data_IF_000676350411
#
_entry.id   IF_000676350411
#
_cell.length_a   1.000
_cell.length_b   1.000
_cell.length_c   1.000
_cell.angle_alpha   90.00
_cell.angle_beta   90.00
_cell.angle_gamma   90.00
#
_symmetry.space_group_name_H-M   'P 1'
#
loop_
_entity.id
_entity.type
_entity.pdbx_description
1 polymer ?
#
# COMPACT_ATOMS: atom_id res chain seq x y z
N UNK A 1 4.20 34.63 41.36
CA UNK A 1 3.76 35.88 40.70
C UNK A 1 2.95 35.40 38.98
N UNK A 2 1.89 35.42 39.10
CA UNK A 2 1.34 34.87 37.95
C UNK A 2 0.83 35.25 36.27
N UNK A 3 1.56 35.18 35.70
CA UNK A 3 1.43 35.70 34.29
C UNK A 3 -0.23 35.23 33.85
N UNK A 4 -1.11 35.94 33.91
CA UNK A 4 -2.18 35.90 33.70
C UNK A 4 -2.13 36.01 31.64
N UNK A 5 -2.64 35.28 31.33
CA UNK A 5 -2.43 35.23 29.71
C UNK A 5 -4.13 35.22 29.56
N UNK A 6 -4.38 36.54 28.71
CA UNK A 6 -5.75 36.91 28.40
C UNK A 6 -6.25 36.48 27.28
N UNK A 7 -7.46 36.47 27.32
CA UNK A 7 -8.45 35.37 26.70
C UNK A 7 -7.70 35.64 25.06
N UNK A 8 -7.43 34.15 24.76
CA UNK A 8 -6.69 34.00 23.46
C UNK A 8 -8.30 34.22 22.03
N UNK A 9 -7.98 34.74 21.04
CA UNK A 9 -8.59 35.08 19.79
C UNK A 9 -9.66 34.15 19.51
N UNK A 10 -11.19 34.38 19.74
CA UNK A 10 -11.62 33.52 19.19
C UNK A 10 -11.96 33.24 17.76
N UNK A 11 -11.41 31.71 17.32
CA UNK A 11 -11.13 31.06 16.34
C UNK A 11 -10.16 29.64 16.50
N UNK A 12 -8.93 30.04 17.59
CA UNK A 12 -7.77 29.74 16.90
C UNK A 12 -7.97 28.27 17.78
N UNK A 13 -7.93 26.90 16.67
CA UNK A 13 -7.76 25.64 17.83
C UNK A 13 -6.59 25.37 17.59
N UNK A 14 -6.82 24.59 19.18
CA UNK A 14 -5.88 24.44 20.71
C UNK A 14 -5.14 22.86 20.28
N UNK A 15 -4.16 23.21 19.78
CA UNK A 15 -3.43 21.75 19.59
C UNK A 15 -2.85 21.03 20.84
N UNK A 16 -3.89 20.58 21.26
CA UNK A 16 -3.94 19.53 22.67
C UNK A 16 -2.48 18.66 22.90
N UNK A 17 -2.23 18.02 21.49
CA UNK A 17 -0.73 17.24 21.90
C UNK A 17 0.71 18.08 22.35
N UNK A 18 0.53 19.59 21.52
CA UNK A 18 1.55 20.56 22.01
C UNK A 18 1.42 20.85 23.22
N UNK A 19 0.41 21.14 24.29
CA UNK A 19 0.16 21.54 25.45
C UNK A 19 0.64 20.20 26.55
N UNK A 20 1.94 20.44 27.78
CA UNK A 20 2.02 19.64 28.66
C UNK A 20 0.69 19.26 29.47
N UNK A 21 0.73 18.18 30.00
CA UNK A 21 -0.49 17.68 30.81
C UNK A 21 -0.04 18.53 31.97
N UNK A 22 -1.58 19.37 32.48
CA UNK A 22 -1.58 20.32 33.47
C UNK A 22 -1.54 19.79 34.95
N UNK A 23 -0.87 19.99 35.51
CA UNK A 23 -0.27 19.46 36.99
C UNK A 23 -1.17 18.80 37.80
N UNK A 24 -2.39 19.15 37.67
CA UNK A 24 -3.38 18.20 38.56
C UNK A 24 -4.18 17.84 37.73
N UNK A 25 -3.98 16.84 36.37
CA UNK A 25 -4.88 16.49 36.06
C UNK A 25 -5.20 14.59 36.28
N UNK A 26 -5.68 14.68 36.55
CA UNK A 26 -5.87 13.07 36.87
C UNK A 26 -6.63 12.11 35.61
N UNK A 27 -6.34 11.29 35.09
CA UNK A 27 -6.85 10.90 33.36
C UNK A 27 -7.70 10.25 33.65
N UNK A 28 -8.66 9.87 33.07
CA UNK A 28 -9.91 9.35 33.35
C UNK A 28 -11.03 10.06 34.35
N UNK A 29 -10.59 10.44 35.39
CA UNK A 29 -11.74 11.45 35.99
C UNK A 29 -12.17 13.28 36.08
N UNK A 30 -11.23 13.68 35.06
CA UNK A 30 -12.07 14.68 33.99
C UNK A 30 -12.76 14.58 32.75
N UNK A 31 -12.85 12.96 32.17
CA UNK A 31 -14.04 12.90 31.20
C UNK A 31 -15.05 12.38 31.67
N UNK A 32 -15.03 12.42 33.20
CA UNK A 32 -16.20 11.29 33.37
C UNK A 32 -16.19 9.99 33.40
N UNK A 33 -14.88 9.43 33.23
CA UNK A 33 -14.91 7.59 32.93
C UNK A 33 -14.81 7.52 34.71
N UNK A 34 -15.60 6.53 35.14
CA UNK A 34 -15.63 6.00 36.04
C UNK A 34 -15.27 3.97 35.59
N UNK A 35 -14.95 3.38 36.35
CA UNK A 35 -14.61 2.06 35.83
C UNK A 35 -16.29 1.43 35.78
N UNK A 36 -16.80 0.78 35.35
CA UNK A 36 -17.86 -0.50 35.45
C UNK A 36 -17.54 -1.38 36.76
N UNK A 37 -18.54 -0.57 37.99
CA UNK A 37 -18.51 -1.30 39.37
C UNK A 37 -19.26 -2.46 38.48
N UNK A 38 -18.74 -3.74 38.92
CA UNK A 38 -19.34 -4.95 38.26
C UNK A 38 -19.96 -5.55 40.19
N UNK A 39 -20.70 -6.40 39.55
CA UNK A 39 -21.39 -7.11 41.41
C UNK A 39 -19.98 -7.72 42.21
N UNK A 40 -18.85 -7.79 41.61
CA UNK A 40 -17.54 -7.78 42.13
C UNK A 40 -16.88 -7.16 42.87
N UNK A 41 -16.91 -6.05 42.78
CA UNK A 41 -16.46 -4.85 43.74
C UNK A 41 -17.22 -4.45 44.77
N UNK A 42 -18.18 -5.03 44.87
CA UNK A 42 -19.04 -5.10 46.68
C UNK A 42 -18.42 -5.95 47.33
N UNK A 43 -17.11 -6.66 47.33
CA UNK A 43 -16.89 -6.91 48.54
C UNK A 43 -16.05 -6.56 49.37
N UNK A 44 -15.87 -7.36 50.49
CA UNK A 44 -15.61 -6.93 51.86
C UNK A 44 -14.33 -5.95 52.26
N UNK A 45 -14.88 -5.53 52.52
CA UNK A 45 -13.73 -3.09 52.48
C UNK A 45 -12.42 -3.41 53.57
N UNK A 46 -11.15 -4.21 52.75
CA UNK A 46 -10.30 -4.07 53.47
C UNK A 46 -9.31 -3.37 52.25
N UNK A 47 -8.56 -2.05 52.48
CA UNK A 47 -7.69 -1.38 51.66
C UNK A 47 -6.81 -2.63 50.96
N UNK A 48 -6.69 -2.76 50.06
CA UNK A 48 -5.95 -3.70 49.39
C UNK A 48 -4.72 -2.74 48.93
N UNK A 49 -3.59 -3.38 49.12
CA UNK A 49 -2.33 -2.46 48.57
C UNK A 49 -1.99 -2.29 47.25
N UNK A 50 -2.03 -0.81 46.64
CA UNK A 50 -2.18 -0.59 45.64
C UNK A 50 -1.28 -1.17 44.61
N UNK A 51 -1.65 -2.44 43.78
CA UNK A 51 -1.42 -3.30 43.21
C UNK A 51 -2.29 -3.06 41.87
N UNK A 52 -1.58 -2.40 40.97
CA UNK A 52 -1.39 -1.60 40.08
C UNK A 52 -2.61 -3.16 38.75
N UNK A 53 -3.57 -3.14 38.63
CA UNK A 53 -4.19 -4.00 37.95
C UNK A 53 -3.91 -3.85 36.52
N UNK A 54 -3.14 -5.18 36.14
CA UNK A 54 -2.61 -5.83 34.94
C UNK A 54 -3.57 -6.19 34.29
N UNK A 55 -3.89 -5.17 33.57
CA UNK A 55 -4.78 -6.31 32.66
C UNK A 55 -4.55 -7.88 32.10
N UNK A 56 -5.42 -8.60 32.16
CA UNK A 56 -5.60 -9.83 32.09
C UNK A 56 -5.47 -9.72 29.94
N UNK A 57 -4.70 -9.27 29.85
CA UNK A 57 -3.82 -9.83 28.00
C UNK A 57 -3.76 -10.77 27.80
N UNK A 58 -4.65 -11.34 26.97
CA UNK A 58 -4.68 -12.38 26.57
C UNK A 58 -3.07 -12.73 25.78
N UNK A 59 -2.22 -11.71 25.50
CA UNK A 59 -1.58 -12.01 24.89
C UNK A 59 -0.03 -12.09 25.78
N UNK A 60 -0.03 -12.04 27.25
CA UNK A 60 0.88 -12.34 28.29
C UNK A 60 0.22 -13.76 29.01
N UNK A 61 -0.83 -14.30 29.01
CA UNK A 61 -1.36 -16.19 29.16
C UNK A 61 -0.58 -16.64 28.37
N UNK A 62 0.21 -17.51 28.59
CA UNK A 62 0.50 -18.80 27.97
C UNK A 62 0.05 -19.73 28.63
N UNK A 63 -0.46 -20.69 27.46
CA UNK A 63 -1.78 -22.29 27.74
C UNK A 63 -0.63 -22.98 28.52
N UNK A 64 0.93 -22.89 28.66
CA UNK A 64 1.52 -24.13 29.62
C UNK A 64 1.71 -23.36 31.08
N UNK A 65 2.21 -21.71 30.72
CA UNK A 65 3.12 -21.06 32.20
C UNK A 65 1.88 -20.90 32.63
N UNK A 66 0.53 -20.24 32.04
CA UNK A 66 -0.15 -19.16 32.61
C UNK A 66 0.32 -17.87 32.67
N UNK A 67 -0.64 -16.90 33.56
CA UNK A 67 -0.39 -16.06 33.68
C UNK A 67 1.51 -15.76 34.25
N UNK A 68 2.36 -16.00 34.46
CA UNK A 68 3.70 -16.26 34.85
C UNK A 68 4.23 -15.29 34.46
N UNK A 69 4.42 -13.63 35.26
CA UNK A 69 5.33 -12.74 34.67
C UNK A 69 5.85 -12.43 36.12
N UNK A 70 5.93 -13.21 37.29
CA UNK A 70 6.37 -13.30 38.81
C UNK A 70 6.07 -12.38 39.54
N UNK A 71 4.54 -11.80 39.02
CA UNK A 71 4.07 -10.56 39.96
C UNK A 71 3.08 -11.73 41.10
N UNK A 72 3.57 -12.78 41.44
CA UNK A 72 3.00 -13.17 42.59
C UNK A 72 3.97 -13.30 43.39
N UNK A 73 5.45 -13.21 43.57
CA UNK A 73 6.17 -13.38 44.26
C UNK A 73 6.98 -11.83 44.14
N UNK A 74 6.68 -11.27 43.73
CA UNK A 74 7.05 -9.22 43.44
C UNK A 74 6.12 -9.12 44.99
N UNK A 75 5.19 -9.26 45.30
CA UNK A 75 4.61 -8.63 45.80
C UNK A 75 4.70 -8.33 47.95
N UNK A 76 5.72 -9.53 48.29
CA UNK A 76 6.47 -9.60 49.41
C UNK A 76 7.34 -8.68 49.38
N UNK A 77 8.21 -8.74 51.21
CA UNK A 77 8.95 -7.67 51.38
C UNK A 77 10.18 -8.61 51.02
N UNK A 78 11.36 -8.32 50.31
CA UNK A 78 12.33 -9.08 50.24
C UNK A 78 13.61 -8.88 51.27
N UNK A 79 13.81 -9.98 51.43
CA UNK A 79 14.97 -9.69 52.65
C UNK A 79 16.30 -10.08 52.16
N UNK A 80 17.09 -10.14 52.93
CA UNK A 80 18.55 -10.86 53.08
C UNK A 80 18.96 -12.22 52.52
N UNK A 81 18.10 -12.83 53.38
CA UNK A 81 17.76 -14.28 53.42
C UNK A 81 17.10 -14.64 52.46
N UNK A 82 16.08 -14.19 51.81
CA UNK A 82 15.83 -14.37 50.56
C UNK A 82 16.55 -14.27 49.27
N UNK A 83 17.33 -13.14 49.30
CA UNK A 83 18.50 -12.90 48.66
C UNK A 83 19.46 -13.94 48.32
N UNK A 84 19.64 -14.69 49.63
CA UNK A 84 20.93 -15.57 49.82
C UNK A 84 20.21 -16.94 49.36
N UNK A 85 18.62 -17.10 49.65
CA UNK A 85 18.16 -18.37 49.26
C UNK A 85 17.97 -18.73 48.04
N UNK A 86 17.94 -17.32 47.00
CA UNK A 86 17.99 -17.29 45.42
C UNK A 86 19.23 -17.76 44.92
N UNK A 87 20.02 -17.40 45.49
CA UNK A 87 21.94 -17.80 45.17
C UNK A 87 22.08 -18.84 45.18
N UNK A 88 21.32 -20.11 46.81
CA UNK A 88 21.71 -21.09 47.10
C UNK A 88 20.76 -22.00 45.56
N UNK A 89 19.75 -21.40 45.29
CA UNK A 89 18.71 -22.27 44.40
C UNK A 89 19.30 -22.15 43.17
N UNK A 90 19.81 -20.95 42.76
CA UNK A 90 20.52 -20.44 41.31
C UNK A 90 21.78 -21.48 40.96
N UNK A 91 22.47 -21.56 42.17
CA UNK A 91 23.85 -22.22 41.88
C UNK A 91 23.71 -24.03 41.76
N UNK A 92 22.25 -24.50 42.49
CA UNK A 92 21.80 -25.83 42.48
C UNK A 92 21.48 -25.80 40.80
N UNK A 93 20.76 -24.91 40.34
CA UNK A 93 20.20 -25.14 38.88
C UNK A 93 21.42 -24.93 38.00
N UNK A 94 22.54 -24.34 38.07
CA UNK A 94 24.05 -23.70 37.25
C UNK A 94 24.15 -25.31 37.17
N UNK A 95 24.27 -25.80 38.67
CA UNK A 95 25.29 -27.39 38.75
C UNK A 95 24.61 -28.37 38.13
N UNK A 96 22.80 -28.18 38.34
CA UNK A 96 22.45 -29.37 37.14
C UNK A 96 22.23 -29.17 35.51
N UNK A 97 22.57 -27.70 35.20
CA UNK A 97 22.84 -27.69 34.12
C UNK A 97 24.12 -28.13 33.28
N UNK A 98 25.38 -28.14 34.47
CA UNK A 98 26.90 -28.00 33.79
C UNK A 98 26.99 -29.45 32.94
N UNK A 99 26.47 -30.31 33.07
CA UNK A 99 27.03 -31.96 32.50
C UNK A 99 26.74 -31.64 30.88
N UNK A 100 25.56 -30.14 30.36
CA UNK A 100 24.76 -30.89 29.05
C UNK A 100 24.57 -28.93 28.70
N UNK A 101 25.00 -28.22 29.60
CA UNK A 101 25.30 -26.60 29.24
C UNK A 101 25.90 -26.33 27.90
N UNK A 102 27.31 -26.61 27.70
CA UNK A 102 27.86 -26.49 26.87
C UNK A 102 27.39 -26.89 25.38
N UNK A 103 26.75 -27.98 25.46
CA UNK A 103 26.34 -29.05 24.13
C UNK A 103 24.68 -28.14 23.71
N UNK A 104 23.79 -27.78 24.67
CA UNK A 104 22.75 -27.00 25.03
C UNK A 104 22.93 -25.89 24.52
N UNK A 105 23.52 -24.78 24.66
CA UNK A 105 23.90 -23.48 24.47
C UNK A 105 24.69 -23.55 23.24
N UNK A 106 25.75 -24.17 22.71
CA UNK A 106 26.11 -24.61 21.06
C UNK A 106 25.14 -24.70 20.47
N UNK A 107 23.87 -26.02 20.80
CA UNK A 107 23.10 -26.31 19.64
C UNK A 107 21.86 -25.56 19.67
N UNK A 108 21.50 -24.66 20.36
CA UNK A 108 20.69 -23.65 20.69
C UNK A 108 20.91 -22.04 20.04
N UNK A 109 22.41 -21.66 19.94
CA UNK A 109 22.71 -20.71 19.55
C UNK A 109 23.27 -21.40 18.09
N UNK A 110 23.38 -22.73 17.28
CA UNK A 110 23.50 -23.13 16.32
C UNK A 110 21.91 -22.94 15.26
N UNK A 111 20.94 -23.41 16.60
CA UNK A 111 19.69 -23.46 16.08
C UNK A 111 19.33 -22.28 15.59
N UNK A 112 19.74 -21.52 16.56
CA UNK A 112 19.16 -20.03 16.55
C UNK A 112 20.10 -18.69 15.27
N UNK A 113 21.00 -18.96 15.27
CA UNK A 113 22.15 -18.43 14.25
C UNK A 113 21.35 -18.91 12.98
N UNK A 114 20.85 -20.54 12.56
CA UNK A 114 20.16 -20.65 11.57
C UNK A 114 18.94 -20.40 11.21
N UNK A 115 17.81 -19.97 12.57
CA UNK A 115 17.24 -19.67 12.38
C UNK A 115 17.20 -17.65 11.84
N UNK A 116 18.07 -17.35 12.57
CA UNK A 116 18.18 -15.61 12.01
C UNK A 116 18.32 -15.95 10.29
N UNK A 117 19.33 -17.06 9.98
CA UNK A 117 20.05 -17.16 8.62
C UNK A 117 18.37 -17.43 7.63
N UNK A 118 17.35 -17.79 8.10
CA UNK A 118 16.56 -18.13 7.37
C UNK A 118 15.39 -17.86 7.67
N UNK A 119 15.30 -16.51 8.38
CA UNK A 119 14.32 -15.32 8.93
C UNK A 119 14.56 -14.52 9.56
N UNK A 120 15.69 -13.97 8.96
CA UNK A 120 16.15 -12.56 9.18
C UNK A 120 15.19 -11.46 9.44
N UNK A 121 15.52 -10.95 10.65
CA UNK A 121 14.94 -10.14 11.17
C UNK A 121 14.29 -8.62 10.32
N UNK A 122 13.32 -8.17 9.79
CA UNK A 122 13.06 -7.29 8.64
C UNK A 122 13.85 -6.18 9.15
N UNK A 123 14.13 -5.41 10.50
CA UNK A 123 15.14 -4.26 10.73
C UNK A 123 16.58 -4.93 9.99
N UNK A 124 16.74 -5.97 9.95
CA UNK A 124 18.21 -6.68 9.75
C UNK A 124 18.36 -6.77 7.85
N UNK A 125 17.30 -7.31 7.15
CA UNK A 125 16.59 -6.93 5.76
C UNK A 125 17.03 -5.82 5.35
N UNK A 126 16.64 -4.68 6.10
CA UNK A 126 16.85 -3.50 5.81
C UNK A 126 17.88 -2.19 6.43
N UNK A 127 18.81 -3.40 6.99
CA UNK A 127 20.26 -2.96 7.03
C UNK A 127 21.18 -1.82 6.00
N UNK A 128 21.46 -3.17 5.32
CA UNK A 128 22.12 -1.73 4.49
C UNK A 128 21.39 -1.05 3.40
N UNK A 129 19.96 -0.95 3.47
CA UNK A 129 19.39 0.13 2.59
C UNK A 129 19.51 1.28 3.56
N UNK A 130 19.24 1.08 4.95
CA UNK A 130 19.37 1.97 5.94
C UNK A 130 20.41 2.70 5.57
N UNK A 131 21.92 2.25 5.75
CA UNK A 131 23.09 2.71 5.61
C UNK A 131 23.25 3.40 4.48
N UNK A 132 22.97 2.38 3.31
CA UNK A 132 22.50 3.37 2.09
C UNK A 132 22.05 4.82 2.10
N UNK A 133 20.63 4.72 2.61
CA UNK A 133 20.01 6.20 3.02
C UNK A 133 20.76 7.24 3.88
N UNK A 134 21.94 6.95 4.50
CA UNK A 134 22.61 7.94 4.86
C UNK A 134 23.08 8.40 3.56
N UNK A 135 23.97 8.54 3.00
CA UNK A 135 24.15 9.06 1.55
C UNK A 135 23.47 9.71 1.39
N UNK A 136 21.90 9.68 0.88
CA UNK A 136 21.13 11.29 0.56
C UNK A 136 21.35 12.45 1.80
N UNK A 137 21.11 13.43 1.57
CA UNK A 137 21.25 14.69 1.41
C UNK A 137 20.04 15.37 2.12
N UNK A 138 20.16 16.42 3.56
CA UNK A 138 19.02 16.84 3.72
C UNK A 138 18.16 17.70 2.93
N UNK A 139 18.95 18.26 1.56
CA UNK A 139 17.93 19.06 0.45
C UNK A 139 17.60 17.59 -0.47
N UNK A 140 17.61 16.38 -0.20
CA UNK A 140 16.73 15.76 -1.15
C UNK A 140 15.92 15.13 -0.28
N UNK A 141 16.07 14.98 0.62
CA UNK A 141 15.16 14.46 1.55
C UNK A 141 13.61 15.70 1.90
N UNK A 142 14.22 16.87 1.52
CA UNK A 142 13.17 17.86 1.15
C UNK A 142 12.59 17.90 0.18
N UNK A 143 12.78 17.42 -0.86
CA UNK A 143 12.88 17.34 -2.33
C UNK A 143 11.79 16.13 -3.18
N UNK A 144 11.32 15.34 -1.42
CA UNK A 144 10.78 14.50 -1.27
C UNK A 144 9.17 14.82 -2.07
N UNK A 145 8.97 14.42 -2.99
CA UNK A 145 7.14 15.18 -3.51
C UNK A 145 6.31 13.97 -2.48
N UNK A 146 5.17 14.41 -2.06
CA UNK A 146 4.62 14.05 -1.48
C UNK A 146 3.57 13.25 -2.29
N UNK A 147 3.13 11.96 -1.88
CA UNK A 147 2.18 10.86 -2.52
C UNK A 147 1.12 11.58 -3.44
N UNK A 148 1.00 12.05 -4.06
CA UNK A 148 0.23 12.05 -4.86
C UNK A 148 -0.99 11.31 -4.95
N UNK A 149 -2.35 11.89 -5.16
CA UNK A 149 -3.44 10.66 -5.57
C UNK A 149 -2.69 9.38 -6.83
N UNK A 150 -1.80 8.74 -6.59
CA UNK A 150 -1.39 7.60 -7.52
C UNK A 150 -2.34 6.69 -8.27
N UNK A 151 -3.43 6.64 -7.60
CA UNK A 151 -4.40 5.80 -7.54
C UNK A 151 -5.48 6.09 -8.77
N UNK A 152 -4.79 5.82 -9.65
CA UNK A 152 -5.94 5.40 -10.84
C UNK A 152 -7.26 5.01 -10.11
N UNK A 153 -8.28 5.60 -9.12
CA UNK A 153 -9.34 4.81 -8.87
C UNK A 153 -10.77 5.35 -10.14
N UNK A 154 -9.82 4.48 -10.91
CA UNK A 154 -10.77 4.69 -12.13
C UNK A 154 -12.81 4.50 -11.08
N UNK A 155 -13.70 5.31 -11.59
CA UNK A 155 -15.14 5.43 -10.86
C UNK A 155 -15.54 3.89 -11.37
N UNK A 156 -16.08 3.25 -10.51
CA UNK A 156 -16.71 2.24 -11.14
C UNK A 156 -17.63 1.94 -12.19
N UNK A 157 -17.45 1.95 -13.04
CA UNK A 157 -18.79 1.85 -14.36
C UNK A 157 -19.82 1.21 -13.77
N UNK A 158 -20.70 1.53 -13.79
CA UNK A 158 -22.04 1.50 -13.02
C UNK A 158 -22.15 0.85 -14.24
N UNK A 159 -23.03 -1.08 -13.77
CA UNK A 159 -22.71 -2.14 -14.49
C UNK A 159 -24.29 -1.68 -15.91
N UNK A 160 -23.69 -1.44 -17.05
CA UNK A 160 -24.54 -1.02 -17.86
C UNK A 160 -25.16 -2.55 -18.49
N UNK A 161 -25.99 -3.48 -18.63
CA UNK A 161 -25.89 -5.01 -19.13
C UNK A 161 -26.20 -4.57 -20.14
N UNK A 162 -25.73 -4.90 -21.89
CA UNK A 162 -26.39 -4.94 -22.44
C UNK A 162 -26.64 -5.87 -23.13
N UNK A 163 -27.69 -6.44 -23.62
CA UNK A 163 -27.93 -7.91 -24.32
C UNK A 163 -26.74 -8.63 -25.04
N UNK A 164 -26.19 -10.04 -25.02
CA UNK A 164 -24.76 -10.07 -25.30
C UNK A 164 -25.20 -10.32 -27.27
N UNK A 165 -24.10 -10.18 -27.83
CA UNK A 165 -24.59 -10.16 -29.24
C UNK A 165 -24.31 -11.79 -30.32
N UNK A 166 -25.64 -11.82 -30.84
CA UNK A 166 -25.28 -13.33 -31.70
C UNK A 166 -24.16 -13.98 -32.42
N UNK A 167 -22.68 -13.02 -32.32
CA UNK A 167 -21.50 -13.74 -32.74
C UNK A 167 -20.86 -14.30 -31.70
N UNK A 168 -21.20 -14.40 -30.67
CA UNK A 168 -21.48 -15.19 -29.47
C UNK A 168 -21.48 -16.56 -29.76
N UNK A 169 -22.68 -16.60 -29.95
CA UNK A 169 -23.77 -17.85 -30.73
C UNK A 169 -23.48 -18.51 -31.90
N UNK A 170 -22.49 -17.89 -32.86
CA UNK A 170 -22.00 -18.04 -34.40
C UNK A 170 -20.55 -18.90 -34.02
N UNK A 171 -20.18 -18.61 -32.61
CA UNK A 171 -18.51 -18.81 -32.75
C UNK A 171 -19.25 -19.99 -31.69
N UNK A 172 -19.49 -20.35 -31.26
CA UNK A 172 -20.02 -21.40 -30.13
C UNK A 172 -20.96 -22.40 -30.84
N UNK A 173 -21.56 -21.81 -31.83
CA UNK A 173 -22.02 -22.99 -33.09
C UNK A 173 -21.18 -23.22 -34.44
N UNK A 174 -19.82 -22.18 -34.41
CA UNK A 174 -18.69 -22.78 -35.63
C UNK A 174 -18.01 -23.59 -34.78
N UNK A 175 -18.11 -24.54 -33.52
CA UNK A 175 -17.23 -25.14 -33.01
C UNK A 175 -15.78 -25.11 -32.54
N UNK A 176 -16.36 -23.59 -32.15
CA UNK A 176 -14.75 -23.24 -31.52
C UNK A 176 -14.72 -22.71 -29.36
N UNK A 177 -14.87 -24.47 -29.10
CA UNK A 177 -14.64 -24.54 -28.03
C UNK A 177 -13.40 -25.30 -27.73
N UNK A 178 -12.29 -24.93 -28.52
CA UNK A 178 -10.64 -24.69 -27.91
C UNK A 178 -10.34 -24.32 -26.81
N UNK A 179 -9.81 -24.69 -26.13
CA UNK A 179 -9.25 -24.39 -24.96
C UNK A 179 -8.87 -23.05 -24.91
N UNK A 180 -9.37 -22.42 -24.04
CA UNK A 180 -8.74 -20.82 -23.21
C UNK A 180 -8.60 -21.04 -21.76
N UNK A 181 -8.66 -21.93 -21.02
CA UNK A 181 -8.48 -21.97 -19.52
C UNK A 181 -7.22 -21.58 -19.59
N UNK A 182 -7.11 -20.51 -19.41
CA UNK A 182 -5.96 -20.25 -18.73
C UNK A 182 -6.08 -20.41 -16.97
N UNK A 183 -5.18 -21.85 -16.93
CA UNK A 183 -5.13 -21.40 -15.18
C UNK A 183 -4.44 -21.18 -14.57
N UNK A 184 -4.86 -20.25 -13.16
CA UNK A 184 -4.15 -19.32 -12.54
C UNK A 184 -3.40 -20.47 -11.18
N UNK A 185 -2.86 -21.44 -11.41
CA UNK A 185 -3.33 -22.62 -10.63
C UNK A 185 -1.47 -23.36 -11.28
N UNK A 186 -0.26 -22.77 -11.43
CA UNK A 186 1.11 -23.03 -11.56
C UNK A 186 1.90 -21.83 -12.15
N UNK A 187 2.71 -21.67 -11.50
CA UNK A 187 3.87 -20.58 -11.37
C UNK A 187 4.76 -20.66 -12.49
N UNK A 188 4.44 -20.49 -13.53
CA UNK A 188 4.68 -19.70 -14.82
C UNK A 188 5.71 -18.71 -14.58
N UNK A 189 6.81 -18.63 -13.93
CA UNK A 189 7.94 -17.44 -13.95
C UNK A 189 7.89 -17.13 -15.12
N UNK A 190 7.19 -15.48 -15.25
CA UNK A 190 7.10 -15.24 -15.79
C UNK A 190 8.71 -14.54 -16.75
N UNK A 191 9.47 -15.07 -17.35
CA UNK A 191 10.40 -14.74 -17.99
C UNK A 191 10.27 -13.22 -18.18
N UNK A 192 10.64 -11.72 -17.38
CA UNK A 192 10.91 -11.21 -17.78
C UNK A 192 11.60 -10.35 -19.00
N UNK A 193 10.46 -10.67 -20.24
CA UNK A 193 11.45 -10.70 -21.64
C UNK A 193 10.02 -11.12 -22.39
N UNK A 194 8.98 -11.98 -22.26
CA UNK A 194 8.50 -12.90 -23.45
C UNK A 194 7.20 -11.89 -23.33
N UNK A 195 7.11 -10.53 -23.12
CA UNK A 195 6.10 -9.80 -23.72
C UNK A 195 5.44 -10.35 -25.12
N UNK A 196 4.32 -10.97 -24.81
CA UNK A 196 3.73 -11.55 -26.27
C UNK A 196 3.08 -9.74 -26.31
N UNK A 197 4.00 -8.87 -27.89
CA UNK A 197 3.40 -7.77 -27.35
C UNK A 197 1.94 -8.31 -28.50
N UNK A 198 1.09 -7.53 -27.20
CA UNK A 198 -0.74 -7.65 -27.46
C UNK A 198 -1.03 -6.65 -28.55
N UNK A 199 0.15 -5.41 -28.79
CA UNK A 199 0.05 -4.68 -30.39
C UNK A 199 0.36 -5.22 -31.24
N UNK A 200 1.27 -6.31 -31.84
CA UNK A 200 1.70 -6.42 -32.43
C UNK A 200 0.31 -7.75 -33.15
N UNK A 201 -0.74 -8.37 -32.42
CA UNK A 201 -1.41 -8.74 -32.41
C UNK A 201 -2.98 -7.88 -33.26
N UNK A 202 -3.19 -7.02 -32.31
CA UNK A 202 -4.21 -6.18 -32.70
C UNK A 202 -3.69 -5.61 -33.97
N UNK A 203 -2.63 -5.43 -34.54
CA UNK A 203 -2.16 -4.98 -35.90
C UNK A 203 -2.32 -5.88 -36.97
N UNK A 204 -1.65 -6.90 -36.68
CA UNK A 204 -2.28 -8.16 -37.49
C UNK A 204 -4.01 -8.36 -37.89
N UNK A 205 -4.27 -8.36 -36.70
CA UNK A 205 -5.59 -8.46 -36.82
C UNK A 205 -6.50 -7.18 -37.78
N UNK A 206 -6.27 -6.14 -37.64
CA UNK A 206 -6.44 -4.63 -38.54
C UNK A 206 -6.25 -4.77 -39.92
N UNK A 207 -5.05 -5.41 -40.11
CA UNK A 207 -4.71 -5.81 -41.22
C UNK A 207 -5.19 -7.15 -42.35
N UNK A 208 -5.97 -7.94 -41.30
CA UNK A 208 -6.61 -8.75 -42.50
C UNK A 208 -7.98 -8.57 -42.61
N UNK A 209 -8.67 -7.23 -41.82
CA UNK A 209 -9.57 -7.02 -41.77
C UNK A 209 -9.78 -5.65 -42.79
N UNK A 210 -8.43 -5.11 -43.12
CA UNK A 210 -8.64 -4.52 -43.97
C UNK A 210 -8.56 -5.10 -45.63
N UNK A 211 -7.89 -6.14 -45.44
CA UNK A 211 -7.44 -6.80 -46.77
C UNK A 211 -9.07 -7.87 -46.99
N UNK A 212 -9.99 -7.58 -46.02
CA UNK A 212 -11.54 -8.06 -46.19
C UNK A 212 -11.65 -6.87 -46.86
N UNK A 213 -12.33 -5.95 -45.91
CA UNK A 213 -12.77 -4.68 -46.95
C UNK A 213 -12.11 -4.76 -48.31
N UNK A 214 -11.03 -4.44 -48.68
CA UNK A 214 -10.54 -4.02 -49.83
C UNK A 214 -11.29 -5.37 -50.78
N UNK A 215 -11.18 -6.68 -50.25
CA UNK A 215 -12.03 -7.44 -51.76
C UNK A 215 -13.63 -7.14 -51.76
N UNK A 216 -13.78 -6.66 -50.60
CA UNK A 216 -15.12 -6.33 -50.64
C UNK A 216 -15.62 -4.73 -51.53
N UNK A 217 -14.75 -3.91 -51.62
CA UNK A 217 -14.48 -2.62 -52.04
C UNK A 217 -14.73 -2.94 -53.45
N UNK A 218 -13.60 -3.64 -54.11
CA UNK A 218 -13.64 -4.32 -55.63
C UNK A 218 -14.40 -4.85 -55.95
N UNK A 219 -15.46 -4.98 -55.40
CA UNK A 219 -17.02 -5.80 -55.92
C UNK A 219 -17.79 -4.51 -55.88
N UNK A 220 -17.74 -3.27 -55.45
CA UNK A 220 -18.68 -2.16 -55.09
C UNK A 220 -18.10 -1.28 -56.26
N UNK A 221 -19.00 -1.13 -57.53
CA UNK A 221 -18.93 -0.51 -58.78
C UNK A 221 -19.08 0.53 -58.44
N UNK A 222 -18.78 2.28 -58.65
CA UNK A 222 -18.94 3.13 -58.54
C UNK A 222 -18.72 4.14 -57.55
N UNK A 223 -17.45 3.71 -56.75
CA UNK A 223 -16.71 4.40 -56.12
C UNK A 223 -16.00 5.50 -56.48
N UNK A 224 -15.72 6.42 -56.30
CA UNK A 224 -15.33 8.03 -56.54
C UNK A 224 -14.01 8.04 -56.01
N UNK A 225 -12.86 8.08 -56.61
CA UNK A 225 -11.85 8.28 -55.97
C UNK A 225 -11.25 8.94 -56.93
N UNK A 226 -10.77 10.34 -56.22
CA UNK A 226 -10.37 11.52 -56.85
C UNK A 226 -8.70 10.99 -56.86
N UNK A 227 -7.92 11.62 -57.70
CA UNK A 227 -6.58 11.45 -57.50
C UNK A 227 -5.98 12.33 -56.61
N UNK A 228 -5.54 12.23 -55.78
CA UNK A 228 -4.99 13.63 -54.57
C UNK A 228 -3.84 14.60 -55.63
N UNK A 229 -3.26 14.14 -56.14
CA UNK A 229 -1.99 14.56 -57.04
C UNK A 229 -2.76 15.49 -58.18
N UNK A 230 -3.14 14.75 -58.81
CA UNK A 230 -3.89 15.18 -60.07
C UNK A 230 -5.37 16.21 -59.53
N UNK A 231 -6.02 16.41 -58.80
CA UNK A 231 -6.84 17.11 -58.11
C UNK A 231 -5.91 19.00 -57.31
N UNK A 232 -4.51 18.48 -56.99
CA UNK A 232 -3.46 19.41 -56.74
C UNK A 232 -3.29 20.46 -57.86
N UNK A 233 -3.05 19.34 -59.00
CA UNK A 233 -2.62 19.65 -60.16
C UNK A 233 -3.68 20.45 -60.86
N UNK A 234 -4.60 19.93 -60.81
CA UNK A 234 -5.95 21.03 -61.50
C UNK A 234 -6.48 22.36 -60.62
N UNK A 235 -6.10 22.15 -59.51
CA UNK A 235 -6.40 23.86 -58.28
C UNK A 235 -5.12 24.45 -58.15
N UNK A 236 -3.81 24.04 -58.59
CA UNK A 236 -2.72 24.81 -58.96
C UNK A 236 -2.78 25.05 -60.83
N UNK A 237 -3.73 24.58 -61.52
CA UNK A 237 -3.69 25.15 -62.89
C UNK A 237 -4.77 26.06 -63.24
N UNK A 238 -5.69 25.77 -61.97
CA UNK A 238 -6.97 27.06 -62.03
C UNK A 238 -6.51 28.13 -61.49
N UNK A 239 -6.02 28.71 -62.40
CA UNK A 239 -5.27 30.48 -62.06
C UNK A 239 -6.69 31.71 -61.48
N UNK A 240 -5.78 31.22 -59.96
CA UNK A 240 -6.67 32.14 -59.22
C UNK A 240 -5.88 33.34 -59.79
N UNK A 241 -6.62 34.47 -60.63
CA UNK A 241 -5.81 35.93 -60.36
C UNK A 241 -4.71 36.93 -59.38
N UNK A 242 -3.31 36.79 -60.07
CA UNK A 242 -2.58 37.14 -59.09
C UNK A 242 -2.73 37.92 -57.91
N UNK A 243 -2.20 38.12 -56.76
CA UNK A 243 -2.48 38.81 -55.50
C UNK A 243 -2.19 40.52 -55.97
N UNK A 244 -1.25 40.68 -56.77
CA UNK A 244 -0.78 41.86 -57.51
C UNK A 244 -2.07 42.68 -58.27
N UNK A 245 -2.76 41.74 -59.07
CA UNK A 245 -3.90 41.93 -59.87
C UNK A 245 -4.63 41.94 -58.85
N UNK A 246 -5.13 41.81 -58.30
CA UNK A 246 -6.04 41.71 -57.03
C UNK A 246 -5.93 43.08 -55.86
N UNK A 247 -4.78 43.90 -55.97
CA UNK A 247 -4.75 45.01 -55.25
C UNK A 247 -5.14 45.47 -56.25
N UNK A 248 -4.85 45.96 -57.49
CA UNK A 248 -5.01 46.68 -58.32
C UNK A 248 -6.27 46.74 -59.35
N UNK A 249 -6.94 45.58 -59.08
CA UNK A 249 -8.50 45.44 -59.19
C UNK A 249 -8.99 46.09 -58.05
N UNK A 250 -8.75 46.05 -56.85
CA UNK A 250 -9.18 46.32 -55.78
C UNK A 250 -9.26 48.29 -55.83
N UNK A 251 -7.84 48.86 -56.37
CA UNK A 251 -7.83 50.24 -56.45
C UNK A 251 -8.59 50.61 -57.53
N UNK A 252 -8.85 49.76 -58.79
CA UNK A 252 -9.63 50.14 -59.77
C UNK A 252 -11.27 49.77 -59.50
N UNK A 253 -11.34 49.36 -58.90
CA UNK A 253 -13.13 49.11 -57.89
C UNK A 253 -13.08 50.37 -56.92
N UNK A 254 -12.13 50.65 -56.20
CA UNK A 254 -12.07 52.54 -55.55
C UNK A 254 -12.20 53.50 -56.65
N UNK A 255 -11.60 53.26 -57.78
CA UNK A 255 -11.81 54.44 -58.71
C UNK A 255 -12.86 54.41 -59.64
N UNK A 256 -13.58 53.67 -59.71
CA UNK A 256 -15.11 53.39 -60.26
C UNK A 256 -16.13 53.79 -59.44
#
# INVERSE_FOLDING_TARGET
HPNARGPGVPGAKIDFNALKAPANYRPGLGRGASGFTTRSDIGPSMPAPDVPKEADDEGKFDAFLGNDSGVLAGSGAYDEEDREADQIWEQVDQRMEERRKTQREAKEAEALEKFRERNPKISEQFADLKRKLTSVSESEWDAIPDIGDTTIRKPKRAAIFTPAPDSLLARAAGGGLGNTVVEPEGGASIVPGTATDLTAVGQGRSTVVQLNLDRVSDSVSGQTVVDPKGYLTDMKSMVLKSDAEVSDIKKARLLL
#
